data_IF_857744638939
#
_entry.id   IF_857744638939
#
_cell.length_a   1.000
_cell.length_b   1.000
_cell.length_c   1.000
_cell.angle_alpha   90.00
_cell.angle_beta   90.00
_cell.angle_gamma   90.00
#
_symmetry.space_group_name_H-M   'P 1'
#
loop_
_entity.id
_entity.type
_entity.pdbx_description
1 polymer ?
#
# COMPACT_ATOMS: atom_id res chain seq x y z
N UNK A 1 6.81 -33.78 -7.00
CA UNK A 1 6.20 -33.20 -7.72
C UNK A 1 4.80 -32.63 -7.64
N UNK A 2 4.70 -32.11 -6.45
CA UNK A 2 2.81 -31.68 -5.61
C UNK A 2 2.54 -30.40 -6.35
N UNK A 3 1.48 -29.86 -7.34
CA UNK A 3 0.99 -29.31 -8.36
C UNK A 3 1.01 -27.50 -7.41
N UNK A 4 0.94 -26.90 -8.19
CA UNK A 4 0.31 -25.60 -8.23
C UNK A 4 -1.12 -25.06 -7.98
N UNK A 5 -0.86 -25.13 -5.73
CA UNK A 5 -2.29 -24.82 -5.15
C UNK A 5 -1.41 -23.41 -4.54
N UNK A 6 -0.74 -23.06 -4.36
CA UNK A 6 0.16 -22.30 -3.23
C UNK A 6 -0.14 -20.54 -3.67
N UNK A 7 0.03 -20.62 -5.23
CA UNK A 7 0.05 -19.06 -6.00
C UNK A 7 -1.50 -18.54 -5.23
N UNK A 8 -2.52 -18.96 -5.15
CA UNK A 8 -3.93 -18.38 -5.14
C UNK A 8 -4.04 -17.95 -3.38
N UNK A 9 -3.70 -18.92 -2.81
CA UNK A 9 -3.88 -18.62 -1.54
C UNK A 9 -2.61 -17.28 -0.61
N UNK A 10 -0.96 -17.46 -1.48
CA UNK A 10 -0.37 -16.39 -0.84
C UNK A 10 -1.52 -14.86 -1.29
N UNK A 11 -1.92 -15.38 -2.72
CA UNK A 11 -2.41 -14.14 -3.62
C UNK A 11 -3.87 -13.34 -2.78
N UNK A 12 -4.54 -14.69 -1.76
CA UNK A 12 -5.29 -14.29 -1.20
C UNK A 12 -5.20 -13.48 0.23
N UNK A 13 -4.12 -14.20 0.58
CA UNK A 13 -3.57 -14.00 1.83
C UNK A 13 -3.16 -12.40 1.85
N UNK A 14 -1.86 -12.10 0.92
CA UNK A 14 -1.69 -11.03 0.72
C UNK A 14 -2.97 -9.61 0.49
N UNK A 15 -4.12 -10.25 -0.36
CA UNK A 15 -5.08 -9.20 -0.69
C UNK A 15 -5.69 -8.36 0.44
N UNK A 16 -6.09 -9.79 1.24
CA UNK A 16 -6.80 -9.79 2.64
C UNK A 16 -5.97 -8.49 3.31
N UNK A 17 -4.65 -9.00 3.52
CA UNK A 17 -3.28 -7.91 4.17
C UNK A 17 -3.94 -6.27 3.95
N UNK A 18 -3.22 -6.47 2.86
CA UNK A 18 -2.96 -5.20 2.22
C UNK A 18 -4.23 -4.68 2.46
N UNK A 19 -5.83 -4.80 1.91
CA UNK A 19 -7.23 -4.73 2.17
C UNK A 19 -7.30 -4.40 3.03
N UNK A 20 -6.77 -4.56 4.18
CA UNK A 20 -7.83 -4.25 5.54
C UNK A 20 -6.52 -3.32 5.78
N UNK A 21 -5.04 -3.11 5.75
CA UNK A 21 -4.01 -2.41 5.77
C UNK A 21 -4.44 -0.69 4.85
N UNK A 22 -4.97 -0.98 4.11
CA UNK A 22 -5.40 0.07 3.44
C UNK A 22 -6.36 0.93 3.16
N UNK A 23 -7.75 0.58 4.19
CA UNK A 23 -8.54 0.68 4.49
C UNK A 23 -8.84 2.19 4.69
N UNK A 24 -9.65 2.85 3.87
CA UNK A 24 -9.22 4.34 4.19
C UNK A 24 -8.02 5.23 4.02
N UNK A 25 -7.18 4.55 3.23
CA UNK A 25 -6.30 5.40 2.31
C UNK A 25 -6.31 6.93 2.01
N UNK A 26 -5.04 7.14 2.06
CA UNK A 26 -5.33 8.81 1.43
C UNK A 26 -5.68 8.57 -0.62
N UNK A 27 -5.08 7.58 -0.45
CA UNK A 27 -5.62 7.55 -2.34
C UNK A 27 -7.28 7.32 -2.09
N UNK A 28 -7.68 6.64 -1.35
CA UNK A 28 -9.18 6.62 -1.65
C UNK A 28 -10.02 7.89 -1.70
N UNK A 29 -9.24 8.80 -0.14
CA UNK A 29 -9.90 10.12 -0.09
C UNK A 29 -9.34 11.06 -1.30
N UNK A 30 -8.43 10.65 -1.44
CA UNK A 30 -7.68 11.84 -3.04
C UNK A 30 -8.94 11.27 -4.12
N UNK A 31 -9.17 10.12 -4.48
CA UNK A 31 -10.12 9.40 -5.48
C UNK A 31 -11.86 10.06 -5.12
N UNK A 32 -12.11 9.72 -3.96
CA UNK A 32 -13.23 10.23 -3.75
C UNK A 32 -13.47 11.52 -3.74
N UNK A 33 -12.25 12.46 -3.76
CA UNK A 33 -12.32 14.41 -3.59
C UNK A 33 -12.27 14.50 -5.29
N UNK A 34 -11.63 13.48 -5.77
CA UNK A 34 -11.99 13.90 -7.30
C UNK A 34 -13.11 13.79 -8.05
N UNK A 35 -13.66 13.16 -7.70
CA UNK A 35 -15.39 12.70 -8.30
C UNK A 35 -16.15 13.63 -7.06
N UNK A 36 -15.76 13.92 -6.38
CA UNK A 36 -16.94 15.19 -5.89
C UNK A 36 -16.02 16.59 -6.22
N UNK A 37 -15.55 16.81 -6.69
CA UNK A 37 -15.06 17.94 -7.40
C UNK A 37 -15.35 17.90 -8.70
N UNK A 38 -16.46 17.22 -9.25
CA UNK A 38 -17.12 17.55 -10.59
C UNK A 38 -17.07 16.85 -11.37
N UNK A 39 -15.74 15.42 -11.28
CA UNK A 39 -14.84 15.13 -12.57
C UNK A 39 -15.51 13.66 -12.30
N UNK A 40 -16.06 12.75 -13.88
CA UNK A 40 -16.52 11.97 -13.91
C UNK A 40 -16.08 10.24 -13.00
N UNK A 41 -17.06 9.98 -12.83
CA UNK A 41 -16.58 8.81 -11.64
C UNK A 41 -15.90 7.40 -12.72
N UNK A 42 -16.06 7.19 -14.09
CA UNK A 42 -15.47 6.27 -14.50
C UNK A 42 -14.02 6.43 -14.98
N UNK A 43 -13.95 7.82 -15.51
CA UNK A 43 -12.39 7.79 -15.68
C UNK A 43 -11.68 8.02 -14.71
N UNK A 44 -11.87 9.09 -13.41
CA UNK A 44 -11.41 8.84 -12.12
C UNK A 44 -11.36 7.10 -11.70
N UNK A 45 -12.02 6.48 -11.48
CA UNK A 45 -11.98 5.38 -11.46
C UNK A 45 -11.23 4.17 -12.07
N UNK A 46 -10.72 4.31 -13.32
CA UNK A 46 -9.68 3.59 -14.09
C UNK A 46 -8.75 4.04 -13.82
N UNK A 47 -8.52 5.40 -13.56
CA UNK A 47 -6.90 6.23 -13.88
C UNK A 47 -6.53 5.38 -12.22
N UNK A 48 -7.24 5.80 -11.26
CA UNK A 48 -6.66 5.59 -9.77
C UNK A 48 -6.13 3.85 -9.82
N UNK A 49 -7.30 2.98 -10.44
CA UNK A 49 -7.17 1.79 -10.54
C UNK A 49 -5.71 1.23 -11.44
N UNK A 50 -5.18 2.01 -12.16
CA UNK A 50 -4.29 1.98 -13.29
C UNK A 50 -3.19 2.30 -12.82
N UNK A 51 -2.88 3.51 -11.86
CA UNK A 51 -1.93 4.26 -10.98
C UNK A 51 -1.50 3.45 -10.06
N UNK A 52 -2.75 2.52 -9.69
CA UNK A 52 -2.24 1.30 -7.90
C UNK A 52 -1.84 0.40 -8.85
N UNK A 53 -2.22 -0.30 -9.75
CA UNK A 53 -1.34 -1.05 -10.54
C UNK A 53 0.02 -1.19 -10.82
N UNK A 54 0.26 0.25 -11.33
CA UNK A 54 1.74 0.20 -11.77
C UNK A 54 2.60 0.62 -10.37
N UNK A 55 2.61 1.29 -9.58
CA UNK A 55 2.40 1.72 -8.42
C UNK A 55 2.45 0.19 -7.55
N UNK A 56 2.33 -0.64 -6.99
CA UNK A 56 2.02 -1.95 -6.89
C UNK A 56 3.02 -3.21 -7.20
N UNK A 57 3.20 -2.58 -8.89
CA UNK A 57 4.18 -3.63 -9.85
C UNK A 57 5.25 -2.87 -9.31
N UNK A 58 5.82 -1.48 -9.58
CA UNK A 58 6.87 -0.96 -8.94
C UNK A 58 7.59 -1.58 -7.58
N UNK A 59 6.42 -1.46 -6.68
CA UNK A 59 6.95 -1.72 -5.26
C UNK A 59 7.36 -3.39 -5.38
N UNK A 60 6.59 -4.14 -5.95
CA UNK A 60 7.25 -5.22 -5.85
C UNK A 60 8.32 -6.01 -6.63
N UNK A 61 8.95 -5.27 -7.70
CA UNK A 61 10.06 -5.46 -8.74
C UNK A 61 11.15 -4.60 -7.67
N UNK A 62 11.33 -3.49 -7.24
CA UNK A 62 12.06 -2.49 -6.44
C UNK A 62 12.12 -3.57 -5.09
N UNK A 63 10.83 -4.00 -4.06
CA UNK A 63 11.38 -4.94 -3.03
C UNK A 63 12.04 -6.40 -3.32
N UNK A 64 11.63 -7.01 -4.22
CA UNK A 64 12.72 -7.99 -4.87
C UNK A 64 13.96 -7.75 -5.34
N UNK A 65 14.57 -6.63 -5.81
CA UNK A 65 15.73 -6.21 -6.03
C UNK A 65 16.40 -5.59 -4.80
N UNK A 66 15.58 -5.24 -3.83
CA UNK A 66 16.47 -4.56 -2.75
C UNK A 66 16.46 -5.86 -1.72
N UNK A 67 15.73 -6.86 -1.23
CA UNK A 67 15.97 -7.62 -0.78
C UNK A 67 17.25 -8.89 -1.08
N UNK A 68 17.45 -8.64 -2.51
CA UNK A 68 19.01 -9.23 -2.99
C UNK A 68 19.85 -8.47 -2.39
N UNK A 69 19.91 -7.38 -1.94
CA UNK A 69 20.75 -6.74 -1.59
C UNK A 69 20.86 -6.53 0.24
N UNK A 70 19.75 -6.26 0.78
CA UNK A 70 20.07 -6.18 1.74
C UNK A 70 19.34 -7.30 2.64
N UNK A 71 19.44 -7.29 4.23
CA UNK A 71 18.67 -8.11 4.97
C UNK A 71 16.96 -7.89 5.05
N UNK A 72 16.12 -8.92 4.89
CA UNK A 72 15.13 -8.47 5.32
C UNK A 72 14.29 -8.26 6.71
N UNK A 73 15.55 -9.06 7.59
CA UNK A 73 15.89 -7.95 9.27
C UNK A 73 15.76 -6.54 8.99
N UNK A 74 16.86 -6.17 8.22
CA UNK A 74 16.88 -4.43 8.36
C UNK A 74 15.33 -3.92 7.87
N UNK A 75 15.04 -3.87 6.61
CA UNK A 75 13.61 -3.52 6.45
C UNK A 75 12.54 -3.73 6.78
N UNK A 76 13.33 -4.50 7.84
CA UNK A 76 10.94 -4.59 9.02
C UNK A 76 11.50 -3.52 9.66
N UNK A 77 12.73 -3.57 10.54
CA UNK A 77 13.27 -2.65 11.79
C UNK A 77 13.30 -1.47 10.92
N UNK A 78 13.04 -0.67 9.84
CA UNK A 78 13.37 0.39 9.65
C UNK A 78 11.86 0.89 9.07
N UNK A 79 10.91 -0.08 8.61
CA UNK A 79 10.13 0.25 8.22
C UNK A 79 8.63 0.42 9.74
N UNK A 80 9.35 -0.42 10.49
CA UNK A 80 8.51 -0.44 12.03
C UNK A 80 8.98 0.90 12.35
N UNK A 81 10.62 1.34 12.58
CA UNK A 81 10.80 2.60 13.12
C UNK A 81 9.96 3.89 12.59
N UNK A 82 10.06 4.00 11.06
CA UNK A 82 9.47 4.78 10.58
C UNK A 82 8.00 5.13 10.46
N UNK A 83 7.28 4.05 10.76
CA UNK A 83 6.19 3.99 11.16
C UNK A 83 5.83 4.44 12.18
N UNK A 84 6.40 4.05 13.61
CA UNK A 84 6.42 4.86 14.92
C UNK A 84 6.76 5.97 15.18
N UNK A 85 7.74 6.33 14.06
CA UNK A 85 8.44 8.00 14.40
C UNK A 85 6.76 9.03 13.76
N UNK A 86 6.35 8.34 12.85
CA UNK A 86 4.92 9.20 12.06
C UNK A 86 4.12 9.40 13.46
N UNK A 87 3.57 7.84 13.60
CA UNK A 87 2.79 7.91 14.41
C UNK A 87 2.86 8.59 15.70
N UNK A 88 4.14 8.67 16.59
CA UNK A 88 4.40 10.00 17.43
C UNK A 88 3.93 11.55 16.77
N UNK A 89 4.56 11.69 15.60
CA UNK A 89 4.11 13.22 14.85
C UNK A 89 2.76 13.28 14.46
N UNK A 90 1.86 12.38 14.49
CA UNK A 90 0.80 12.37 14.01
C UNK A 90 -0.06 12.83 15.54
N UNK A 91 0.30 11.68 16.63
CA UNK A 91 -0.28 11.65 17.64
C UNK A 91 -0.15 13.37 18.38
N UNK A 92 1.00 14.00 18.75
CA UNK A 92 1.62 14.95 19.18
C UNK A 92 0.76 16.39 18.06
N UNK A 93 0.55 16.23 16.91
CA UNK A 93 -0.17 17.08 15.84
C UNK A 93 -1.64 17.09 16.10
N UNK A 94 -2.42 15.71 16.46
CA UNK A 94 -3.79 16.19 16.67
C UNK A 94 -3.95 16.44 18.08
N UNK A 95 -3.08 16.42 19.12
CA UNK A 95 -2.91 16.72 20.67
C UNK A 95 -3.38 18.44 20.69
N UNK A 96 -2.13 19.00 19.95
CA UNK A 96 -1.48 20.67 20.10
C UNK A 96 -2.50 20.87 19.34
N UNK A 97 -2.96 20.87 17.94
CA UNK A 97 -3.38 21.30 16.86
C UNK A 97 -5.08 21.55 17.41
#
# INVERSE_FOLDING_TARGET
MTPSRSGLRAAGASFVVLFTAEWGDLSQLLTAGLVASGKPAIPVFFGSWAALAVVSGLAVLLGRWLLRRVRLSLVRYVAAGVCAVLCVITVIGAVTG
#
